data_IF_428665209686
#
_entry.id   IF_428665209686
#
_cell.length_a   1.000
_cell.length_b   1.000
_cell.length_c   1.000
_cell.angle_alpha   90.00
_cell.angle_beta   90.00
_cell.angle_gamma   90.00
#
_symmetry.space_group_name_H-M   'P 1'
#
loop_
_entity.id
_entity.type
_entity.pdbx_description
1 polymer ?
#
# COMPACT_ATOMS: atom_id res chain seq x y z
N UNK A 1 -50.52 -66.09 -3.95
CA UNK A 1 -49.60 -65.53 -2.34
C UNK A 1 -48.73 -64.97 -3.58
N UNK A 2 -48.58 -63.60 -3.31
CA UNK A 2 -47.54 -62.73 -3.59
C UNK A 2 -47.10 -61.77 -2.95
N UNK A 3 -46.03 -61.28 -2.54
CA UNK A 3 -45.29 -60.76 -1.47
C UNK A 3 -44.59 -59.61 -2.21
N UNK A 4 -45.17 -58.71 -2.31
CA UNK A 4 -44.55 -57.16 -2.91
C UNK A 4 -43.68 -56.50 -1.50
N UNK A 5 -42.16 -56.55 -1.94
CA UNK A 5 -41.27 -55.95 -1.31
C UNK A 5 -40.78 -54.47 -1.76
N UNK A 6 -41.22 -53.51 -0.91
CA UNK A 6 -40.80 -51.98 -0.78
C UNK A 6 -39.72 -51.47 -0.63
N UNK A 7 -38.95 -50.82 -2.07
CA UNK A 7 -37.82 -50.56 -1.66
C UNK A 7 -37.80 -48.98 -1.02
N UNK A 8 -37.17 -48.13 -0.50
CA UNK A 8 -36.83 -47.28 0.03
C UNK A 8 -35.70 -46.45 -0.43
N UNK A 9 -36.34 -45.80 -1.21
CA UNK A 9 -35.39 -44.19 -1.99
C UNK A 9 -34.76 -43.89 -0.94
N UNK A 10 -33.00 -43.84 -0.63
CA UNK A 10 -32.96 -42.58 -0.15
C UNK A 10 -32.49 -41.62 -0.87
N UNK A 11 -32.87 -40.34 -1.26
CA UNK A 11 -32.41 -39.17 -1.36
C UNK A 11 -32.00 -38.60 -0.71
N UNK A 12 -30.26 -38.81 -0.75
CA UNK A 12 -29.47 -37.81 -0.21
C UNK A 12 -29.18 -36.30 -0.34
N UNK A 13 -30.15 -35.28 -0.44
CA UNK A 13 -29.73 -33.55 -0.38
C UNK A 13 -28.34 -33.28 0.09
N UNK A 14 -27.56 -33.66 -1.14
CA UNK A 14 -26.41 -32.51 -0.94
C UNK A 14 -26.51 -31.15 -0.68
N UNK A 15 -26.61 -30.45 0.38
CA UNK A 15 -26.19 -29.16 0.63
C UNK A 15 -25.38 -28.54 0.05
N UNK A 16 -24.85 -28.44 -0.94
CA UNK A 16 -23.41 -27.67 -1.78
C UNK A 16 -23.42 -26.25 -0.61
N UNK A 17 -23.05 -25.79 0.37
CA UNK A 17 -22.71 -24.55 1.13
C UNK A 17 -22.26 -23.85 -0.15
N UNK A 18 -22.26 -22.91 -1.16
CA UNK A 18 -21.87 -21.87 -1.50
C UNK A 18 -20.83 -20.55 -0.50
N UNK A 19 -19.79 -20.98 -0.05
CA UNK A 19 -19.26 -19.25 0.07
C UNK A 19 -19.40 -18.65 -0.58
N UNK A 20 -20.39 -17.87 -0.50
CA UNK A 20 -20.60 -16.03 -1.25
C UNK A 20 -18.85 -15.51 -1.09
N UNK A 21 -18.23 -15.73 -1.69
CA UNK A 21 -17.01 -15.14 -1.84
C UNK A 21 -17.41 -13.20 -1.94
N UNK A 22 -17.26 -12.77 -0.88
CA UNK A 22 -18.17 -11.22 -0.94
C UNK A 22 -16.86 -10.10 -1.66
N UNK A 23 -17.11 -10.39 -2.62
CA UNK A 23 -16.31 -9.26 -3.11
C UNK A 23 -15.96 -7.70 -2.71
N UNK A 24 -14.70 -7.67 -2.21
CA UNK A 24 -15.13 -6.01 -1.75
C UNK A 24 -15.54 -4.91 -2.43
N UNK A 25 -16.64 -4.39 -1.91
CA UNK A 25 -17.06 -2.77 -2.39
C UNK A 25 -15.62 -1.75 -3.93
N UNK A 26 -15.48 -2.19 -4.78
CA UNK A 26 -14.24 -1.65 -5.58
C UNK A 26 -13.62 -0.31 -5.67
N UNK A 27 -14.58 0.60 -4.44
CA UNK A 27 -14.52 1.85 -4.60
C UNK A 27 -14.57 2.52 -3.06
N UNK A 28 -14.25 1.62 -2.43
CA UNK A 28 -14.26 2.71 -0.91
C UNK A 28 -12.95 3.04 -0.40
N UNK A 29 -13.25 4.25 0.29
CA UNK A 29 -11.92 5.13 1.16
C UNK A 29 -11.29 4.31 1.45
N UNK A 30 -9.86 4.33 1.45
CA UNK A 30 -9.17 3.55 2.73
C UNK A 30 -9.14 4.03 3.98
N UNK A 31 -9.20 3.15 4.58
CA UNK A 31 -9.49 3.08 6.27
C UNK A 31 -8.25 2.04 7.09
N UNK A 32 -7.78 3.09 8.51
CA UNK A 32 -6.68 2.12 9.38
C UNK A 32 -7.39 0.68 9.35
N UNK A 33 -6.31 -0.34 9.23
CA UNK A 33 -6.68 -1.70 9.32
C UNK A 33 -7.51 -2.53 7.82
N UNK A 34 -7.59 -1.38 6.40
CA UNK A 34 -7.75 -2.01 5.61
C UNK A 34 -6.26 -2.63 5.18
N UNK A 35 -6.62 -4.00 4.27
CA UNK A 35 -5.11 -4.05 3.37
C UNK A 35 -5.21 -3.39 2.20
N UNK A 36 -4.06 -3.06 1.94
CA UNK A 36 -3.86 -2.17 0.87
C UNK A 36 -4.15 -2.86 -0.80
N UNK A 37 -4.94 -2.07 -1.30
CA UNK A 37 -5.47 -2.31 -2.57
C UNK A 37 -3.89 -3.10 -3.60
N UNK A 38 -4.04 -3.42 -4.65
CA UNK A 38 -2.82 -3.42 -5.54
C UNK A 38 -2.38 -2.30 -6.21
N UNK A 39 -1.75 -1.89 -6.48
CA UNK A 39 -1.36 -0.85 -6.40
C UNK A 39 -0.01 -1.05 -7.72
N UNK A 40 -0.37 -0.95 -8.84
CA UNK A 40 0.51 -1.18 -10.13
C UNK A 40 1.19 0.14 -10.83
N UNK A 41 2.43 -0.11 -11.31
CA UNK A 41 3.18 1.30 -11.46
C UNK A 41 4.55 0.48 -11.88
N UNK A 42 5.19 1.55 -12.38
CA UNK A 42 7.04 1.16 -12.76
C UNK A 42 7.95 1.92 -11.62
N UNK A 43 8.62 1.58 -11.00
CA UNK A 43 10.42 1.92 -10.64
C UNK A 43 10.48 2.90 -11.70
N UNK A 44 10.91 4.07 -11.00
CA UNK A 44 11.85 4.77 -11.93
C UNK A 44 13.40 4.54 -12.70
N UNK A 45 13.60 3.64 -11.54
CA UNK A 45 15.03 2.45 -12.03
C UNK A 45 14.66 1.64 -13.24
N UNK A 46 13.71 1.42 -13.59
CA UNK A 46 12.92 0.38 -14.36
C UNK A 46 12.26 -0.57 -13.70
N UNK A 47 12.16 -1.01 -14.25
CA UNK A 47 10.62 -2.95 -14.13
C UNK A 47 10.01 -2.33 -13.25
N UNK A 48 8.78 -3.35 -13.53
CA UNK A 48 7.19 -3.31 -12.65
C UNK A 48 7.27 -3.14 -11.26
N UNK A 49 6.36 -2.19 -10.73
CA UNK A 49 6.40 -2.45 -9.18
C UNK A 49 4.72 -2.55 -8.77
N UNK A 50 4.87 -3.01 -7.78
CA UNK A 50 3.53 -3.72 -6.90
C UNK A 50 3.57 -3.66 -5.54
N UNK A 51 2.41 -2.62 -4.94
CA UNK A 51 2.65 -2.15 -3.53
C UNK A 51 1.23 -3.02 -2.89
N UNK A 52 0.56 -3.60 -1.97
CA UNK A 52 2.16 -3.75 -0.90
C UNK A 52 3.38 -4.73 -1.23
N UNK A 53 3.75 -5.27 -2.26
CA UNK A 53 4.93 -6.69 -2.50
C UNK A 53 5.66 -6.01 -1.99
N UNK A 54 6.31 -4.66 -3.21
CA UNK A 54 7.72 -4.28 -2.74
C UNK A 54 8.07 -3.37 -1.27
N UNK A 55 6.75 -3.42 -0.47
CA UNK A 55 7.37 -2.99 0.63
C UNK A 55 7.08 -4.45 2.01
N UNK A 56 6.75 -5.59 1.26
CA UNK A 56 6.82 -6.85 1.86
C UNK A 56 7.89 -7.16 2.79
N UNK A 57 7.52 -7.55 4.51
CA UNK A 57 8.28 -6.93 5.23
C UNK A 57 9.11 -6.34 5.43
N UNK A 58 8.90 -4.78 5.70
CA UNK A 58 9.16 -3.78 5.74
C UNK A 58 7.76 -3.02 6.81
N UNK A 59 8.28 -2.05 7.27
CA UNK A 59 7.11 -0.89 7.80
C UNK A 59 7.03 0.24 6.23
N UNK A 60 6.10 0.36 5.33
CA UNK A 60 6.29 1.15 4.61
C UNK A 60 5.77 2.77 4.80
N UNK A 61 6.34 4.30 4.34
CA UNK A 61 5.31 5.20 4.22
C UNK A 61 5.09 5.38 2.53
N UNK A 62 4.00 5.45 2.37
CA UNK A 62 3.82 5.57 0.72
C UNK A 62 3.09 6.83 0.30
N UNK A 63 3.71 7.53 -0.45
CA UNK A 63 3.34 9.19 -0.32
C UNK A 63 2.91 9.49 -2.07
N UNK A 64 1.47 9.68 -2.30
CA UNK A 64 1.09 9.95 -3.26
C UNK A 64 1.06 11.40 -3.95
N UNK A 65 1.39 11.33 -5.22
CA UNK A 65 0.49 12.72 -5.55
C UNK A 65 0.23 13.24 -6.87
N UNK A 66 -0.89 13.86 -7.04
CA UNK A 66 -1.57 13.99 -8.05
C UNK A 66 -1.64 14.45 -9.28
N UNK A 67 -0.39 15.70 -9.00
CA UNK A 67 -0.42 17.04 -9.89
C UNK A 67 1.29 17.15 -9.76
N UNK A 68 1.23 17.94 -10.79
CA UNK A 68 3.21 18.54 -10.50
C UNK A 68 3.61 19.77 -9.22
N UNK A 69 2.55 20.22 -8.68
CA UNK A 69 2.53 20.62 -7.65
C UNK A 69 2.54 19.88 -6.25
N UNK A 70 1.91 18.87 -6.31
CA UNK A 70 2.08 17.77 -4.82
C UNK A 70 3.53 17.46 -4.88
N UNK A 71 4.04 17.30 -5.96
CA UNK A 71 5.38 16.91 -5.75
C UNK A 71 6.51 17.74 -4.85
N UNK A 72 6.09 18.98 -4.61
CA UNK A 72 6.71 19.67 -3.65
C UNK A 72 6.42 18.94 -2.16
N UNK A 73 5.36 18.94 -1.95
CA UNK A 73 4.77 18.39 -0.32
C UNK A 73 5.34 16.68 -0.47
N UNK A 74 5.14 16.08 -1.32
CA UNK A 74 5.98 14.67 -1.41
C UNK A 74 7.22 14.58 -0.78
N UNK A 75 8.32 15.56 -1.69
CA UNK A 75 9.68 16.25 -1.32
C UNK A 75 9.86 16.18 0.33
N UNK A 76 9.06 17.03 0.50
CA UNK A 76 9.05 17.48 1.98
C UNK A 76 9.26 16.32 2.68
N UNK A 77 7.81 15.54 2.60
CA UNK A 77 7.92 14.40 3.44
C UNK A 77 8.64 13.47 3.51
N UNK A 78 9.39 13.39 2.24
CA UNK A 78 10.52 12.39 1.91
C UNK A 78 11.94 12.40 2.74
N UNK A 79 12.04 14.47 2.48
CA UNK A 79 13.58 14.65 3.34
C UNK A 79 13.14 14.32 4.60
N UNK A 80 12.23 14.65 5.10
CA UNK A 80 11.68 14.59 6.04
C UNK A 80 11.74 12.73 7.03
N UNK A 81 11.80 11.70 6.25
CA UNK A 81 11.55 10.75 6.12
C UNK A 81 12.80 10.29 6.07
N UNK A 82 13.62 10.49 5.90
CA UNK A 82 15.52 10.53 5.25
C UNK A 82 16.06 10.91 6.67
N UNK A 83 15.68 12.05 6.64
CA UNK A 83 16.48 12.42 8.09
C UNK A 83 16.16 12.14 9.27
N UNK A 84 14.72 11.26 9.22
CA UNK A 84 14.79 10.98 10.79
C UNK A 84 14.31 9.48 10.88
N UNK A 85 14.59 8.70 10.04
CA UNK A 85 13.68 7.21 9.83
C UNK A 85 14.48 6.62 9.09
N UNK A 86 15.41 7.16 7.81
CA UNK A 86 15.59 6.63 6.43
C UNK A 86 16.81 5.44 6.56
N UNK A 87 17.89 5.57 7.89
CA UNK A 87 18.47 4.92 8.67
C UNK A 87 18.15 3.41 8.67
N UNK A 88 16.93 3.49 8.96
CA UNK A 88 16.41 2.06 9.23
C UNK A 88 16.03 1.28 8.68
N UNK A 89 16.74 0.14 8.43
CA UNK A 89 16.43 -1.38 7.96
C UNK A 89 14.92 -1.85 7.63
N UNK A 90 13.80 -1.29 8.82
CA UNK A 90 12.77 -2.10 8.61
C UNK A 90 11.84 -1.04 8.50
N UNK A 91 11.95 0.07 7.87
CA UNK A 91 11.23 0.97 7.42
C UNK A 91 11.99 1.33 5.60
N UNK A 92 10.52 1.97 4.70
CA UNK A 92 11.23 1.88 3.14
C UNK A 92 10.05 3.30 3.24
N UNK A 93 10.56 3.82 2.10
CA UNK A 93 9.63 5.17 1.73
C UNK A 93 9.19 5.12 -0.37
N UNK A 94 8.09 5.24 -0.49
CA UNK A 94 7.94 5.11 -1.61
C UNK A 94 7.14 6.45 -1.86
N UNK A 95 7.82 7.25 -3.07
CA UNK A 95 6.69 8.47 -3.69
C UNK A 95 6.58 7.99 -4.99
N UNK A 96 5.26 8.06 -5.02
CA UNK A 96 3.87 7.63 -5.98
C UNK A 96 3.47 8.44 -6.95
N UNK A 97 4.32 9.26 -7.74
CA UNK A 97 3.53 10.09 -8.67
C UNK A 97 2.24 9.49 -9.55
N UNK A 98 1.17 9.89 -9.49
CA UNK A 98 -0.18 9.31 -10.34
C UNK A 98 -0.31 10.05 -11.49
N UNK A 99 -0.04 9.53 -12.75
CA UNK A 99 0.36 10.96 -14.15
C UNK A 99 -1.01 10.00 -14.46
N UNK A 100 -2.00 10.96 -14.78
CA UNK A 100 -3.04 10.67 -15.85
C UNK A 100 -2.59 11.42 -17.28
N UNK A 101 -3.70 10.25 -18.35
CA UNK A 101 -3.78 10.95 -19.77
C UNK A 101 -2.69 11.09 -20.69
N UNK A 102 -1.63 10.48 -20.38
CA UNK A 102 -0.51 10.39 -20.86
C UNK A 102 0.10 9.80 -22.36
N UNK A 103 0.07 9.78 -23.58
CA UNK A 103 0.94 8.86 -24.63
C UNK A 103 2.23 8.13 -23.92
N UNK A 104 2.60 6.90 -24.46
CA UNK A 104 3.56 6.35 -24.59
C UNK A 104 4.97 6.79 -24.73
N UNK A 105 4.82 7.81 -25.36
CA UNK A 105 5.97 8.70 -25.80
C UNK A 105 5.85 9.77 -24.88
N UNK A 106 4.51 10.38 -24.36
CA UNK A 106 4.88 11.48 -23.48
C UNK A 106 5.28 11.07 -22.03
N UNK A 107 5.09 9.92 -21.61
CA UNK A 107 5.40 8.71 -20.58
C UNK A 107 7.32 8.73 -20.69
N UNK A 108 7.67 8.67 -22.10
CA UNK A 108 9.26 8.51 -22.04
C UNK A 108 9.97 9.53 -21.46
N UNK A 109 9.18 10.68 -21.88
CA UNK A 109 9.41 12.10 -21.66
C UNK A 109 9.43 12.53 -20.33
N UNK A 110 8.41 12.09 -19.29
CA UNK A 110 8.43 13.03 -18.04
C UNK A 110 9.29 11.66 -17.42
N UNK A 111 9.29 10.36 -17.61
CA UNK A 111 9.99 9.22 -17.08
C UNK A 111 11.71 9.87 -16.89
N UNK A 112 12.01 10.37 -18.26
CA UNK A 112 13.69 10.61 -18.48
C UNK A 112 13.87 12.03 -17.61
N UNK A 113 12.56 12.86 -17.32
CA UNK A 113 12.84 13.97 -16.84
C UNK A 113 13.31 13.81 -15.33
N UNK A 114 12.19 12.96 -14.66
CA UNK A 114 12.08 12.49 -13.33
C UNK A 114 13.45 11.68 -13.17
N UNK A 115 13.99 10.98 -13.71
CA UNK A 115 15.51 10.28 -13.26
C UNK A 115 16.33 11.48 -13.83
N UNK A 116 16.27 12.35 -14.15
CA UNK A 116 17.24 13.77 -14.48
C UNK A 116 17.30 14.62 -12.81
N UNK A 117 15.86 14.94 -12.36
CA UNK A 117 15.83 15.22 -11.28
C UNK A 117 15.66 14.93 -10.24
N UNK A 118 15.86 13.70 -10.45
CA UNK A 118 15.56 12.64 -9.13
C UNK A 118 17.24 11.91 -8.36
N UNK A 119 17.98 11.77 -7.69
CA UNK A 119 19.24 11.14 -7.20
C UNK A 119 19.07 9.48 -7.84
N UNK A 120 20.14 9.12 -8.34
CA UNK A 120 19.91 7.78 -8.71
C UNK A 120 19.65 6.40 -7.70
N UNK A 121 19.99 6.98 -6.28
CA UNK A 121 19.77 6.39 -5.34
C UNK A 121 18.13 5.99 -4.47
N UNK A 122 17.13 6.57 -5.18
CA UNK A 122 16.04 7.11 -4.98
C UNK A 122 14.69 6.78 -5.63
N UNK A 123 15.84 5.63 -7.16
CA UNK A 123 15.11 5.73 -8.20
C UNK A 123 13.94 4.17 -7.88
N UNK A 124 14.51 3.38 -6.65
CA UNK A 124 13.61 2.21 -6.51
C UNK A 124 12.54 2.63 -5.58
N UNK A 125 12.88 3.99 -5.21
CA UNK A 125 11.85 4.26 -3.94
C UNK A 125 10.53 5.57 -4.94
N UNK A 126 10.62 5.36 -6.39
CA UNK A 126 9.82 6.18 -7.02
C UNK A 126 9.06 5.31 -8.04
N UNK A 127 7.90 5.21 -7.80
CA UNK A 127 6.74 4.55 -8.39
C UNK A 127 5.98 5.21 -9.39
N UNK A 128 5.95 5.09 -10.57
CA UNK A 128 5.33 6.02 -11.61
C UNK A 128 3.81 5.46 -11.73
N UNK A 129 2.69 5.89 -12.16
CA UNK A 129 1.22 5.16 -11.91
C UNK A 129 1.20 6.04 -13.23
N UNK A 130 0.73 5.24 -14.20
CA UNK A 130 0.20 5.96 -15.53
C UNK A 130 -1.16 5.43 -15.90
N UNK A 131 -2.01 6.21 -16.18
CA UNK A 131 -3.52 6.05 -16.98
C UNK A 131 -4.40 6.49 -16.11
N UNK A 132 -5.27 6.05 -15.74
CA UNK A 132 -6.36 5.92 -15.05
C UNK A 132 -5.99 6.16 -13.59
N UNK A 133 -6.37 6.87 -13.41
CA UNK A 133 -6.27 7.09 -11.35
C UNK A 133 -7.37 7.52 -10.73
N UNK A 134 -8.41 7.43 -11.44
CA UNK A 134 -9.55 7.76 -10.64
C UNK A 134 -9.98 7.27 -9.45
N UNK A 135 -9.68 5.97 -9.50
CA UNK A 135 -10.00 4.83 -8.34
C UNK A 135 -9.22 4.89 -7.16
N UNK A 136 -7.93 5.56 -7.17
CA UNK A 136 -6.71 6.26 -6.62
C UNK A 136 -7.21 7.16 -6.05
N UNK A 137 -7.79 8.23 -6.81
CA UNK A 137 -8.79 9.42 -5.90
C UNK A 137 -9.31 9.20 -5.28
N UNK A 138 -10.86 8.11 -5.27
CA UNK A 138 -11.58 7.83 -4.68
C UNK A 138 -11.17 6.94 -3.46
N UNK A 139 -9.99 6.24 -3.90
CA UNK A 139 -9.47 5.23 -2.45
C UNK A 139 -8.64 6.40 -1.18
N UNK A 140 -7.93 7.45 -1.41
CA UNK A 140 -6.98 8.69 -0.63
C UNK A 140 -8.10 9.82 -0.89
N UNK A 141 -9.80 9.76 -0.72
CA UNK A 141 -10.79 10.83 -0.68
C UNK A 141 -9.74 11.58 -1.22
N UNK A 142 -9.52 12.30 -2.33
CA UNK A 142 -9.08 13.08 -2.87
C UNK A 142 -10.20 14.05 -3.52
N UNK A 143 -9.65 15.59 -2.86
CA UNK A 143 -10.71 16.68 -3.31
C UNK A 143 -9.64 17.88 -4.33
N UNK A 144 -10.69 18.76 -5.40
CA UNK A 144 -10.44 19.51 -6.05
C UNK A 144 -9.83 20.24 -5.28
N UNK A 145 -10.29 21.23 -4.14
CA UNK A 145 -9.76 21.48 -3.42
C UNK A 145 -8.33 21.52 -3.33
N UNK A 146 -7.86 20.65 -2.66
CA UNK A 146 -6.73 19.89 -2.39
C UNK A 146 -5.91 19.10 -3.30
N UNK A 147 -5.78 19.59 -4.70
CA UNK A 147 -5.21 18.63 -5.58
C UNK A 147 -3.90 18.49 -5.48
N UNK A 148 -3.08 19.49 -4.78
CA UNK A 148 -1.71 19.53 -4.46
C UNK A 148 -1.28 19.27 -3.21
N UNK A 149 -2.18 18.68 -2.28
CA UNK A 149 -1.56 17.50 -1.07
C UNK A 149 -0.80 16.39 -1.43
N UNK A 150 0.09 16.20 -0.42
CA UNK A 150 0.49 14.75 -0.40
C UNK A 150 -0.48 14.33 -0.02
N UNK A 151 -0.61 12.99 -0.02
CA UNK A 151 -1.57 12.21 0.50
C UNK A 151 -0.59 10.30 0.82
N UNK A 152 -0.34 10.81 2.24
CA UNK A 152 0.25 9.28 3.36
C UNK A 152 -0.43 8.17 3.48
N UNK A 153 0.28 7.16 3.05
CA UNK A 153 -0.20 5.59 3.49
C UNK A 153 0.92 4.98 4.49
N UNK A 154 0.49 4.97 5.82
CA UNK A 154 2.10 4.00 6.59
C UNK A 154 1.32 2.46 6.06
N UNK A 155 1.80 1.55 6.18
CA UNK A 155 1.93 0.28 5.45
C UNK A 155 2.74 -0.65 6.97
N UNK A 156 1.90 -1.50 7.62
CA UNK A 156 2.92 -2.29 8.10
C UNK A 156 3.07 -3.87 7.13
N UNK A 157 4.25 -4.40 8.18
CA UNK A 157 4.99 -5.44 6.85
C UNK A 157 4.11 -6.46 6.22
N UNK A 158 2.37 -6.81 6.87
CA UNK A 158 1.32 -7.26 5.95
C UNK A 158 1.13 -6.06 4.98
N UNK A 159 1.59 -4.65 4.85
CA UNK A 159 0.96 -4.31 3.96
C UNK A 159 -0.88 -3.75 4.34
N UNK A 160 -0.98 -4.16 5.83
CA UNK A 160 -2.18 -3.24 5.90
C UNK A 160 -1.90 -1.75 6.74
N UNK A 161 -3.25 -0.76 6.74
CA UNK A 161 -2.93 0.62 6.57
C UNK A 161 -2.77 0.99 7.97
N UNK A 162 -2.07 1.36 8.31
CA UNK A 162 -2.25 1.91 9.96
C UNK A 162 -1.94 3.09 9.93
N UNK A 163 -1.96 3.82 9.35
CA UNK A 163 -2.18 5.50 9.17
C UNK A 163 -2.61 5.86 8.05
N UNK A 164 -3.36 7.39 7.84
CA UNK A 164 -3.88 8.29 6.78
C UNK A 164 -3.60 9.34 6.81
N UNK A 165 -2.95 10.20 6.39
CA UNK A 165 -2.82 11.67 6.21
C UNK A 165 -2.48 12.23 4.49
N UNK A 166 -3.45 13.41 4.57
CA UNK A 166 -2.98 14.53 3.44
C UNK A 166 -2.75 15.96 3.61
N UNK A 167 -2.00 16.30 2.93
CA UNK A 167 -1.27 18.09 3.21
C UNK A 167 -0.53 18.17 2.78
N UNK A 168 -0.02 19.06 3.34
CA UNK A 168 1.72 19.91 3.02
C UNK A 168 2.48 19.01 4.62
N UNK A 169 3.34 19.64 4.49
CA UNK A 169 4.38 19.19 5.82
C UNK A 169 3.23 20.02 7.05
N UNK A 170 3.56 19.59 8.24
CA UNK A 170 2.80 19.55 9.22
C UNK A 170 3.66 18.85 10.82
N UNK A 171 4.59 19.53 11.66
CA UNK A 171 5.50 19.32 12.32
C UNK A 171 4.99 18.26 13.58
N UNK A 172 3.15 18.25 13.71
CA UNK A 172 2.23 17.72 15.02
C UNK A 172 2.40 16.58 13.85
N UNK A 173 1.97 16.66 12.77
CA UNK A 173 1.52 15.13 11.89
C UNK A 173 2.93 14.25 12.22
N UNK A 174 4.10 14.83 11.38
CA UNK A 174 5.21 14.39 11.71
C UNK A 174 5.75 14.03 13.06
N UNK A 175 5.44 13.94 14.17
CA UNK A 175 6.06 13.81 15.41
C UNK A 175 4.55 12.53 15.48
N UNK A 176 3.38 12.36 15.37
CA UNK A 176 2.40 11.26 15.40
C UNK A 176 3.08 9.93 14.93
N UNK A 177 3.65 10.17 13.32
CA UNK A 177 4.26 9.44 11.95
C UNK A 177 5.36 8.74 13.12
N UNK A 178 6.15 10.02 13.70
CA UNK A 178 7.55 9.23 13.96
C UNK A 178 7.12 7.75 15.10
N UNK A 179 6.24 8.74 16.15
CA UNK A 179 5.93 7.90 17.30
C UNK A 179 5.17 6.28 17.13
N UNK A 180 4.42 6.53 16.27
CA UNK A 180 3.56 5.22 15.27
C UNK A 180 4.62 4.49 14.67
N UNK A 181 6.13 4.84 13.69
CA UNK A 181 6.61 3.93 12.89
C UNK A 181 7.67 3.09 14.59
N UNK A 182 8.00 3.92 15.32
CA UNK A 182 8.62 3.66 16.03
C UNK A 182 7.56 2.33 17.12
N UNK A 183 6.60 2.87 17.14
CA UNK A 183 5.47 1.04 17.91
C UNK A 183 5.14 0.21 17.40
N UNK A 184 5.03 0.70 15.70
CA UNK A 184 4.95 -0.14 14.64
C UNK A 184 6.17 -1.68 14.71
N UNK A 185 7.98 -1.08 14.50
CA UNK A 185 9.46 -1.51 14.75
C UNK A 185 8.60 -2.08 16.26
N UNK A 186 8.67 -2.18 17.38
CA UNK A 186 8.46 -2.41 18.21
C UNK A 186 7.82 -4.14 18.76
N UNK A 187 6.59 -3.73 18.09
CA UNK A 187 5.37 -4.66 18.28
C UNK A 187 6.08 -5.95 17.44
N UNK A 188 7.30 -5.45 16.26
CA UNK A 188 7.04 -6.45 15.67
C UNK A 188 9.22 -7.50 16.25
N UNK A 189 9.06 -6.77 16.87
CA UNK A 189 10.31 -7.28 17.38
C UNK A 189 10.13 -7.99 18.15
N UNK A 190 9.06 -7.69 19.14
CA UNK A 190 8.33 -8.57 20.39
C UNK A 190 7.77 -9.90 19.94
N UNK A 191 7.23 -9.78 18.49
CA UNK A 191 6.93 -10.86 17.99
C UNK A 191 7.32 -11.91 17.72
N UNK A 192 8.84 -11.26 17.37
CA UNK A 192 9.66 -12.13 16.85
C UNK A 192 10.24 -13.39 17.81
N UNK A 193 10.65 -12.51 18.53
CA UNK A 193 11.04 -13.04 19.94
C UNK A 193 10.18 -14.22 20.51
N UNK A 194 8.81 -13.98 20.93
CA UNK A 194 7.88 -15.12 21.15
C UNK A 194 8.03 -16.42 20.11
N UNK A 195 8.15 -15.91 18.73
CA UNK A 195 8.15 -17.31 18.13
C UNK A 195 9.34 -17.65 18.39
N UNK A 196 10.31 -17.49 18.66
CA UNK A 196 12.28 -17.90 18.25
C UNK A 196 11.79 -19.16 20.14
N UNK A 197 10.81 -17.89 21.03
CA UNK A 197 10.82 -19.07 22.54
C UNK A 197 10.39 -19.97 22.36
N UNK A 198 9.14 -20.17 21.47
CA UNK A 198 8.53 -20.85 21.37
C UNK A 198 8.82 -22.04 20.32
N UNK A 199 9.69 -21.90 19.70
CA UNK A 199 10.08 -23.17 18.86
C UNK A 199 11.71 -23.87 19.64
N UNK A 200 11.82 -23.19 20.83
CA UNK A 200 12.83 -23.97 21.58
C UNK A 200 12.42 -24.80 23.15
N UNK A 201 11.50 -24.74 23.02
CA UNK A 201 9.99 -25.35 24.13
C UNK A 201 9.74 -26.94 23.50
N UNK A 202 9.93 -27.07 22.27
CA UNK A 202 9.42 -28.62 21.71
C UNK A 202 10.68 -29.37 22.01
N UNK A 203 10.37 -30.76 22.74
CA UNK A 203 11.32 -31.30 23.23
C UNK A 203 11.71 -32.45 21.70
#
# INVERSE_FOLDING_TARGET
MSRITAGAYFIGVLVMSMATLRAAPAHESLRVGDRLPLLKGQFLSGGDAELPGASSGKIALVAIGFTYQSRFQVEVWGSWYRATVGSRPDVTFFEVPMIGGFSTLGRWFIDRGMRRGTPAELHEHVITVYGDTGDWKKRVAYSAEREDDAYLIVLDPDGVVRWLHHGGFDQARAEELRGLLASLADRRTTAVDHDLAGQRSEP
#
